data_IF_587929725560
#
_entry.id   IF_587929725560
#
_cell.length_a   1.000
_cell.length_b   1.000
_cell.length_c   1.000
_cell.angle_alpha   90.00
_cell.angle_beta   90.00
_cell.angle_gamma   90.00
#
_symmetry.space_group_name_H-M   'P 1'
#
loop_
_entity.id
_entity.type
_entity.pdbx_description
1 polymer ?
#
# COMPACT_ATOMS: atom_id res chain seq x y z
N UNK A 1 16.90 -8.31 -26.62
CA UNK A 1 18.01 -7.61 -25.84
C UNK A 1 18.02 -6.34 -25.55
N UNK A 2 17.37 -5.72 -23.88
CA UNK A 2 17.57 -4.57 -24.19
C UNK A 2 18.39 -3.53 -24.04
N UNK A 3 17.67 -2.85 -24.89
CA UNK A 3 18.30 -1.75 -25.15
C UNK A 3 18.50 -0.18 -24.34
N UNK A 4 19.60 0.24 -23.43
CA UNK A 4 19.81 1.28 -22.73
C UNK A 4 19.55 2.49 -23.22
N UNK A 5 18.81 3.08 -23.32
CA UNK A 5 18.66 4.31 -23.60
C UNK A 5 18.73 5.74 -23.19
N UNK A 6 18.57 6.46 -21.88
CA UNK A 6 18.68 7.34 -21.27
C UNK A 6 19.92 7.26 -20.29
N UNK A 7 20.34 8.45 -20.31
CA UNK A 7 21.78 8.92 -19.63
C UNK A 7 21.88 10.38 -19.06
N UNK A 8 22.76 10.62 -18.43
CA UNK A 8 22.37 12.09 -17.63
C UNK A 8 21.46 12.38 -17.47
N UNK A 9 21.07 14.00 -17.62
CA UNK A 9 20.14 14.52 -17.19
C UNK A 9 18.84 13.79 -17.27
N UNK A 10 18.14 13.38 -18.56
CA UNK A 10 16.97 12.47 -18.82
C UNK A 10 16.85 11.20 -18.31
N UNK A 11 18.07 11.12 -17.62
CA UNK A 11 17.80 10.01 -16.90
C UNK A 11 17.10 10.03 -15.74
N UNK A 12 17.99 11.35 -14.85
CA UNK A 12 17.76 11.49 -12.97
C UNK A 12 15.97 12.18 -13.41
N UNK A 13 15.70 13.13 -14.41
CA UNK A 13 14.23 13.66 -14.63
C UNK A 13 12.90 12.31 -14.50
N UNK A 14 13.80 11.04 -14.98
CA UNK A 14 12.87 9.96 -15.47
C UNK A 14 12.82 9.28 -14.06
N UNK A 15 14.38 9.29 -13.29
CA UNK A 15 13.44 8.58 -11.85
C UNK A 15 13.04 9.80 -10.90
N UNK A 16 12.82 11.10 -11.21
CA UNK A 16 12.39 11.79 -9.78
C UNK A 16 10.86 11.89 -10.59
N UNK A 17 10.61 11.72 -11.93
CA UNK A 17 9.12 11.74 -12.45
C UNK A 17 8.43 10.55 -12.27
N UNK A 18 8.97 9.59 -11.84
CA UNK A 18 8.55 7.79 -11.29
C UNK A 18 8.10 8.18 -9.86
N UNK A 19 8.93 8.68 -9.33
CA UNK A 19 8.23 9.51 -7.75
C UNK A 19 7.36 10.28 -7.98
N UNK A 20 7.15 11.16 -8.49
CA UNK A 20 6.28 12.00 -8.44
C UNK A 20 5.04 11.87 -8.69
N UNK A 21 4.73 10.50 -9.92
CA UNK A 21 3.61 10.33 -10.36
C UNK A 21 2.60 9.59 -9.32
N UNK A 22 3.55 8.83 -8.30
CA UNK A 22 2.90 7.83 -7.81
C UNK A 22 2.61 8.71 -6.65
N UNK A 23 3.39 9.76 -6.00
CA UNK A 23 2.42 10.92 -5.01
C UNK A 23 1.51 11.49 -5.58
N UNK A 24 1.70 12.20 -7.03
CA UNK A 24 0.31 12.86 -7.51
C UNK A 24 -0.88 12.09 -7.66
N UNK A 25 -0.79 10.56 -7.67
CA UNK A 25 -1.63 9.49 -7.91
C UNK A 25 -1.97 9.59 -6.20
N UNK A 26 -1.61 8.95 -5.40
CA UNK A 26 -1.94 8.85 -3.95
C UNK A 26 -2.99 10.12 -3.57
N UNK A 27 -2.15 11.43 -4.16
CA UNK A 27 -2.54 12.81 -3.57
C UNK A 27 -4.78 12.74 -4.46
N UNK A 28 -4.38 12.56 -5.71
CA UNK A 28 -5.37 12.82 -6.36
C UNK A 28 -6.55 11.64 -6.17
N UNK A 29 -6.36 10.54 -5.37
CA UNK A 29 -7.38 9.14 -4.87
C UNK A 29 -7.60 9.49 -3.74
N UNK A 30 -6.87 10.24 -2.85
CA UNK A 30 -7.27 10.35 -1.19
C UNK A 30 -8.29 11.54 -1.13
N UNK A 31 -7.79 12.93 -2.23
CA UNK A 31 -8.97 14.16 -2.51
C UNK A 31 -10.40 13.63 -2.74
N UNK A 32 -10.16 12.64 -3.84
CA UNK A 32 -11.71 12.47 -4.46
C UNK A 32 -11.92 11.31 -3.68
N UNK A 33 -11.90 10.80 -2.58
CA UNK A 33 -12.20 10.02 -2.24
C UNK A 33 -12.91 10.30 -0.84
N UNK A 34 -12.24 11.58 -0.14
CA UNK A 34 -12.12 12.70 0.78
C UNK A 34 -13.85 13.58 0.68
N UNK A 35 -13.48 13.90 -0.78
CA UNK A 35 -14.50 15.04 -0.92
C UNK A 35 -15.66 14.53 -1.04
N UNK A 36 -16.10 12.92 -2.09
CA UNK A 36 -17.14 11.76 -1.83
C UNK A 36 -17.63 11.61 -0.57
N UNK A 37 -16.55 11.64 1.11
CA UNK A 37 -16.87 11.36 2.06
C UNK A 37 -17.03 9.65 2.33
N UNK A 38 -16.20 9.08 1.48
CA UNK A 38 -15.63 7.86 1.03
C UNK A 38 -14.97 7.52 1.93
N UNK A 39 -15.37 6.33 3.25
CA UNK A 39 -14.24 5.69 3.56
C UNK A 39 -13.34 4.84 3.31
N UNK A 40 -12.16 4.95 3.08
CA UNK A 40 -11.09 4.18 2.82
C UNK A 40 -9.18 4.35 3.97
N UNK A 41 -8.53 3.37 3.67
CA UNK A 41 -7.39 3.31 4.30
C UNK A 41 -6.51 3.29 2.98
N UNK A 42 -5.63 3.50 2.68
CA UNK A 42 -4.20 3.44 2.32
C UNK A 42 -3.35 2.75 2.51
N UNK A 43 -2.53 1.81 2.17
CA UNK A 43 -1.93 0.28 2.66
C UNK A 43 -0.81 0.14 1.74
N UNK A 44 -0.08 -1.02 1.43
CA UNK A 44 1.29 -1.18 0.76
C UNK A 44 1.95 -0.57 0.93
N UNK A 45 3.33 0.02 0.47
CA UNK A 45 4.14 0.09 0.45
C UNK A 45 4.40 1.67 0.82
N UNK A 46 3.04 2.80 0.06
CA UNK A 46 2.99 4.38 0.65
C UNK A 46 2.64 4.28 2.33
N UNK A 47 1.87 3.26 2.70
CA UNK A 47 1.66 3.52 3.84
C UNK A 47 2.75 2.78 5.08
N UNK A 48 3.76 1.83 4.59
CA UNK A 48 4.78 1.56 5.30
C UNK A 48 5.77 3.07 5.13
N UNK A 49 5.64 3.94 4.26
CA UNK A 49 6.26 4.98 3.89
C UNK A 49 5.79 5.71 5.22
N UNK A 50 4.94 6.15 5.35
CA UNK A 50 4.25 7.14 6.05
C UNK A 50 4.87 7.07 7.47
N UNK A 51 4.96 5.60 8.44
CA UNK A 51 4.96 5.08 9.73
C UNK A 51 6.89 5.31 9.25
N UNK A 52 7.42 4.67 8.71
CA UNK A 52 9.20 4.26 8.77
C UNK A 52 9.78 5.77 8.66
N UNK A 53 9.13 7.33 7.64
CA UNK A 53 9.54 8.38 7.53
C UNK A 53 9.09 9.21 8.96
N UNK A 54 8.54 8.63 10.27
CA UNK A 54 7.91 9.49 10.67
C UNK A 54 9.39 8.93 11.76
N UNK A 55 10.19 8.57 11.75
CA UNK A 55 11.43 7.55 12.70
C UNK A 55 12.67 8.22 11.85
N UNK A 56 12.83 7.63 10.57
CA UNK A 56 13.99 7.79 10.46
C UNK A 56 13.43 7.58 9.08
N UNK A 57 14.04 8.91 7.91
CA UNK A 57 14.10 9.48 6.48
C UNK A 57 14.99 8.72 5.64
N UNK A 58 15.92 8.27 6.16
CA UNK A 58 16.64 7.73 5.44
C UNK A 58 16.53 5.91 5.19
N UNK A 59 15.44 5.34 5.49
CA UNK A 59 15.09 3.95 5.90
C UNK A 59 13.80 4.13 4.48
N UNK A 60 13.22 5.21 3.98
CA UNK A 60 12.06 5.11 3.39
C UNK A 60 12.69 5.20 2.07
N UNK A 61 11.70 3.76 1.69
CA UNK A 61 11.34 3.06 0.31
C UNK A 61 10.86 3.38 -0.33
N UNK A 62 10.71 4.28 -1.63
CA UNK A 62 9.58 4.88 -2.58
C UNK A 62 9.00 2.87 -3.05
N UNK A 63 7.74 3.31 -3.66
CA UNK A 63 7.03 2.49 -3.84
C UNK A 63 6.56 2.73 -5.41
N UNK A 64 5.80 1.46 -6.48
CA UNK A 64 5.50 2.01 -7.74
C UNK A 64 3.85 2.18 -7.96
N UNK A 65 3.21 1.22 -6.77
CA UNK A 65 1.94 1.41 -6.94
C UNK A 65 1.05 2.24 -5.45
N UNK A 66 -0.04 2.50 -6.22
CA UNK A 66 -1.17 2.67 -4.86
C UNK A 66 -1.84 1.90 -4.11
N UNK A 67 -2.01 1.32 -3.40
CA UNK A 67 -2.81 0.26 -2.85
C UNK A 67 -4.10 1.07 -1.78
N UNK A 68 -4.95 0.79 -1.49
CA UNK A 68 -6.21 1.28 -0.68
C UNK A 68 -7.00 0.02 -0.61
N UNK A 69 -7.84 0.49 0.77
CA UNK A 69 -8.87 -0.93 1.04
C UNK A 69 -10.03 0.28 0.78
N UNK A 70 -10.93 0.03 0.57
CA UNK A 70 -12.69 0.18 0.68
C UNK A 70 -13.43 -1.01 0.92
N UNK A 71 -14.54 -0.06 1.68
CA UNK A 71 -15.98 -1.25 2.03
C UNK A 71 -16.20 -1.46 0.83
N UNK A 72 -17.00 -3.20 0.20
CA UNK A 72 -17.43 -3.13 -0.59
C UNK A 72 -18.74 -2.64 -1.37
N UNK A 73 -18.99 -2.21 -0.50
CA UNK A 73 -20.57 -1.69 -0.39
C UNK A 73 -20.09 -0.22 -1.21
N UNK A 74 -19.21 0.54 -0.97
CA UNK A 74 -19.01 1.41 -1.02
C UNK A 74 -18.27 2.00 -2.66
N UNK A 75 -17.87 0.77 -3.44
CA UNK A 75 -17.53 0.74 -4.40
C UNK A 75 -17.90 0.92 -5.82
N UNK A 76 -19.39 1.45 -5.88
CA UNK A 76 -20.01 1.86 -6.74
C UNK A 76 -19.99 3.57 -6.85
N UNK A 77 -19.79 4.19 -5.64
CA UNK A 77 -19.69 5.60 -5.08
C UNK A 77 -18.06 6.15 -5.71
N UNK A 78 -17.24 4.96 -5.19
CA UNK A 78 -16.00 5.35 -5.70
C UNK A 78 -15.75 5.47 -6.83
N UNK A 79 -16.58 4.50 -8.01
CA UNK A 79 -16.02 4.64 -8.88
C UNK A 79 -16.49 5.67 -9.82
N UNK A 80 -17.65 6.30 -9.55
CA UNK A 80 -18.23 8.01 -9.79
C UNK A 80 -16.73 8.62 -9.12
N UNK A 81 -16.56 8.93 -7.87
CA UNK A 81 -15.88 9.94 -7.08
C UNK A 81 -14.60 9.87 -8.36
N UNK A 82 -13.78 8.87 -8.43
CA UNK A 82 -12.58 8.68 -9.01
C UNK A 82 -12.77 9.00 -10.53
N UNK A 83 -14.01 8.41 -10.89
CA UNK A 83 -13.80 8.85 -12.47
C UNK A 83 -13.86 10.39 -12.76
N UNK A 84 -14.06 11.08 -12.07
CA UNK A 84 -14.29 13.14 -12.07
C UNK A 84 -12.93 13.43 -11.70
N UNK A 85 -12.03 12.19 -10.49
CA UNK A 85 -10.85 12.75 -10.73
C UNK A 85 -9.63 12.32 -11.87
N UNK A 86 -10.58 11.49 -13.32
CA UNK A 86 -9.56 11.36 -14.31
C UNK A 86 -9.06 9.46 -14.15
N UNK A 87 -9.74 8.73 -12.89
CA UNK A 87 -9.64 7.92 -13.44
C UNK A 87 -10.39 6.64 -13.89
N UNK A 88 -10.20 5.38 -14.69
CA UNK A 88 -10.92 4.53 -14.98
C UNK A 88 -10.43 3.01 -14.52
N UNK A 89 -12.02 2.89 -14.12
CA UNK A 89 -12.73 1.70 -13.42
C UNK A 89 -12.10 0.61 -13.79
N UNK A 90 -11.57 -0.29 -13.68
CA UNK A 90 -11.25 -1.71 -14.28
C UNK A 90 -10.99 -2.98 -13.17
N UNK A 91 -11.50 -3.90 -14.09
CA UNK A 91 -11.29 -5.49 -13.22
C UNK A 91 -11.21 -6.33 -14.06
N UNK A 92 -9.67 -6.67 -13.91
CA UNK A 92 -9.36 -8.10 -14.78
C UNK A 92 -8.33 -8.98 -13.91
N UNK A 93 -8.59 -10.23 -14.05
CA UNK A 93 -7.40 -11.07 -13.04
C UNK A 93 -8.01 -11.22 -12.00
N UNK A 94 -9.31 -11.17 -11.42
CA UNK A 94 -9.56 -11.16 -10.36
C UNK A 94 -9.29 -9.48 -9.48
N UNK A 95 -8.79 -8.90 -10.23
CA UNK A 95 -8.18 -7.69 -9.14
C UNK A 95 -8.79 -6.63 -9.50
N UNK A 96 -9.11 -5.73 -8.92
CA UNK A 96 -9.95 -4.68 -9.10
C UNK A 96 -8.88 -3.43 -8.88
N UNK A 97 -9.27 -2.10 -9.54
CA UNK A 97 -8.16 -1.65 -10.04
C UNK A 97 -8.73 0.01 -10.55
N UNK A 98 -8.38 1.11 -10.86
CA UNK A 98 -8.64 2.22 -10.78
C UNK A 98 -7.03 2.69 -11.99
N UNK A 99 -7.60 2.80 -13.10
CA UNK A 99 -5.98 3.33 -14.23
C UNK A 99 -5.99 4.66 -14.25
N UNK A 100 -5.07 4.99 -13.89
CA UNK A 100 -4.51 6.43 -14.21
C UNK A 100 -4.78 6.97 -15.43
N UNK A 101 -5.97 7.08 -16.06
CA UNK A 101 -6.39 7.63 -17.32
C UNK A 101 -6.17 6.37 -18.56
N UNK A 102 -6.42 6.25 -19.72
CA UNK A 102 -6.64 6.08 -20.41
C UNK A 102 -5.01 5.07 -21.29
N UNK A 103 -4.25 5.42 -21.05
CA UNK A 103 -3.04 5.24 -21.44
C UNK A 103 -2.05 4.73 -20.35
N UNK A 104 -2.96 4.19 -18.59
CA UNK A 104 -2.34 4.05 -18.10
C UNK A 104 -1.99 2.57 -17.54
N UNK A 105 -0.60 1.98 -17.75
CA UNK A 105 -0.30 0.32 -17.74
C UNK A 105 -0.69 -0.19 -16.26
N UNK A 106 -1.46 -1.45 -16.19
CA UNK A 106 -2.19 -1.64 -14.78
C UNK A 106 -1.15 -1.73 -13.56
N UNK A 107 0.27 -2.22 -14.12
CA UNK A 107 0.81 -1.49 -12.98
C UNK A 107 1.59 -0.18 -11.89
N UNK A 108 0.63 0.61 -12.98
CA UNK A 108 0.84 2.09 -12.61
C UNK A 108 -0.65 2.23 -12.11
N UNK A 109 -1.53 1.63 -11.60
CA UNK A 109 -2.82 1.18 -11.34
C UNK A 109 -3.10 1.97 -9.49
N UNK A 110 -4.27 2.09 -9.15
CA UNK A 110 -4.72 2.32 -7.76
C UNK A 110 -5.05 0.88 -7.72
N UNK A 111 -4.93 -0.32 -6.85
CA UNK A 111 -5.25 -1.45 -6.55
C UNK A 111 -6.34 -1.43 -5.32
N UNK A 112 -7.34 -2.27 -5.51
CA UNK A 112 -8.28 -2.22 -4.17
C UNK A 112 -8.40 -3.22 -3.36
N UNK A 113 -8.54 -3.20 -2.44
CA UNK A 113 -9.00 -4.60 -1.89
C UNK A 113 -10.08 -4.19 -0.89
N UNK A 114 -10.71 -5.14 -0.73
CA UNK A 114 -12.72 -4.91 0.27
C UNK A 114 -11.90 -5.36 1.80
N UNK A 115 -12.08 -4.33 2.62
CA UNK A 115 -12.01 -4.36 4.40
C UNK A 115 -12.86 -5.72 4.80
N UNK A 116 -12.50 -6.73 4.89
CA UNK A 116 -13.41 -7.79 5.99
C UNK A 116 -13.29 -9.03 5.25
N UNK A 117 -12.58 -9.29 3.80
CA UNK A 117 -12.74 -9.83 3.10
C UNK A 117 -11.10 -10.18 2.41
N UNK A 118 -11.26 -11.95 2.45
CA UNK A 118 -10.10 -12.52 2.27
C UNK A 118 -9.20 -11.97 0.86
N UNK A 119 -7.79 -11.30 0.00
CA UNK A 119 -7.28 -10.99 -0.80
C UNK A 119 -7.45 -12.50 -1.65
N UNK A 120 -6.85 -13.21 -1.16
CA UNK A 120 -6.81 -14.66 -1.40
C UNK A 120 -7.85 -15.50 -0.76
N UNK A 121 -8.08 -16.54 -1.28
CA UNK A 121 -8.81 -17.97 -0.41
C UNK A 121 -7.49 -18.79 0.79
N UNK A 122 -6.03 -18.73 0.06
CA UNK A 122 -5.59 -19.36 1.03
C UNK A 122 -4.81 -18.50 2.21
N UNK A 123 -5.12 -17.38 2.09
CA UNK A 123 -4.33 -16.18 3.45
C UNK A 123 -5.26 -16.49 4.77
N UNK A 124 -4.59 -16.44 5.65
CA UNK A 124 -5.18 -16.54 7.33
C UNK A 124 -6.07 -15.94 7.54
N UNK A 125 -5.92 -14.42 7.33
CA UNK A 125 -6.65 -13.52 8.09
C UNK A 125 -7.37 -12.79 6.59
N UNK A 126 -8.97 -12.17 6.90
CA UNK A 126 -9.16 -11.22 5.94
C UNK A 126 -8.18 -9.87 6.61
N UNK A 127 -8.34 -8.69 5.10
CA UNK A 127 -8.10 -7.57 5.17
C UNK A 127 -8.96 -6.81 6.10
N UNK A 128 -8.45 -6.08 6.66
CA UNK A 128 -8.73 -5.35 7.75
C UNK A 128 -9.52 -4.46 7.74
N UNK A 129 -10.25 -4.35 8.95
CA UNK A 129 -11.32 -3.20 8.75
C UNK A 129 -11.06 -1.70 9.06
N UNK A 130 -11.74 -0.70 8.07
CA UNK A 130 -11.27 0.71 8.33
C UNK A 130 -11.89 1.67 8.42
N UNK A 131 -12.55 0.87 9.98
CA UNK A 131 -13.50 1.44 10.94
C UNK A 131 -12.79 2.56 11.77
N UNK A 132 -11.40 1.88 11.97
CA UNK A 132 -10.26 2.32 12.70
C UNK A 132 -8.89 2.87 11.77
N UNK A 133 -9.09 3.94 12.05
CA UNK A 133 -7.49 5.08 11.10
C UNK A 133 -6.58 5.69 11.65
N UNK A 134 -5.87 5.98 10.70
CA UNK A 134 -4.60 6.70 11.53
C UNK A 134 -4.56 8.18 10.24
N UNK A 135 -4.73 9.18 10.65
CA UNK A 135 -4.68 10.49 9.82
C UNK A 135 -3.34 11.09 9.81
N UNK A 136 -2.79 11.41 8.55
CA UNK A 136 -1.48 11.92 8.50
C UNK A 136 -1.79 12.70 7.61
N UNK A 137 -1.84 13.89 7.31
CA UNK A 137 -2.57 14.88 7.06
C UNK A 137 -3.57 14.63 6.43
N UNK A 138 -3.45 14.80 4.96
CA UNK A 138 -4.92 14.48 4.09
C UNK A 138 -5.44 13.00 4.03
N UNK A 139 -4.00 12.39 4.15
CA UNK A 139 -3.91 10.66 3.85
C UNK A 139 -4.88 9.78 5.33
N UNK A 140 -5.74 8.91 5.10
CA UNK A 140 -5.88 8.13 5.64
C UNK A 140 -5.48 6.83 5.74
N UNK A 141 -4.71 6.07 6.53
CA UNK A 141 -4.34 4.92 6.33
C UNK A 141 -4.54 3.96 7.80
N UNK A 142 -4.12 2.63 7.89
CA UNK A 142 -4.23 2.09 8.70
C UNK A 142 -3.71 2.13 10.04
N UNK A 143 -4.19 1.90 11.48
CA UNK A 143 -2.81 2.19 12.48
C UNK A 143 -1.81 0.86 12.43
N UNK A 144 -0.77 1.14 12.70
CA UNK A 144 0.02 0.59 12.36
C UNK A 144 0.67 -1.08 13.00
N UNK A 145 -0.18 -1.68 13.86
CA UNK A 145 -0.39 -3.06 14.07
C UNK A 145 -1.47 -3.81 13.20
N UNK A 146 -2.45 -2.84 12.30
CA UNK A 146 -3.14 -3.88 11.32
C UNK A 146 -2.83 -3.59 10.42
N UNK A 147 -1.66 -2.37 9.95
CA UNK A 147 -0.73 -2.58 8.65
C UNK A 147 0.22 -4.15 8.55
N UNK A 148 0.62 -3.87 10.10
CA UNK A 148 1.65 -5.08 10.30
C UNK A 148 1.09 -6.48 10.12
N UNK A 149 0.12 -6.45 11.01
CA UNK A 149 -0.74 -8.02 10.53
C UNK A 149 -0.97 -8.06 9.00
N UNK A 150 -1.21 -7.07 8.17
CA UNK A 150 -1.69 -7.25 6.81
C UNK A 150 -0.38 -7.34 6.15
N UNK A 151 0.22 -6.94 6.08
CA UNK A 151 1.65 -7.65 5.73
C UNK A 151 2.56 -9.15 5.65
N UNK A 152 2.41 -9.45 6.95
CA UNK A 152 2.76 -10.66 7.86
C UNK A 152 1.38 -11.71 7.04
N UNK A 153 0.30 -10.98 6.57
CA UNK A 153 -0.69 -11.96 6.16
C UNK A 153 -0.07 -12.56 4.58
N UNK A 154 -0.09 -11.67 3.81
CA UNK A 154 0.21 -11.47 2.48
C UNK A 154 1.63 -11.96 2.48
N UNK A 155 2.97 -11.80 3.02
CA UNK A 155 3.76 -12.05 3.45
C UNK A 155 4.73 -12.83 2.03
N UNK A 156 4.67 -11.76 0.96
CA UNK A 156 5.45 -12.08 -0.26
C UNK A 156 6.79 -11.28 0.28
N UNK A 157 7.88 -11.10 -0.91
CA UNK A 157 9.28 -10.96 -0.88
C UNK A 157 8.95 -9.26 -0.26
N UNK A 158 8.51 -8.81 -0.96
CA UNK A 158 7.87 -7.40 -0.91
C UNK A 158 7.36 -6.68 0.59
N UNK A 159 6.93 -7.78 1.10
CA UNK A 159 5.84 -7.62 2.46
C UNK A 159 7.05 -7.63 3.58
N UNK A 160 7.52 -9.01 3.60
CA UNK A 160 8.90 -9.02 4.23
C UNK A 160 9.53 -7.80 4.91
N UNK A 161 10.14 -7.65 3.69
CA UNK A 161 10.80 -6.40 3.32
C UNK A 161 10.40 -5.16 4.11
N UNK A 162 9.52 -4.77 3.95
CA UNK A 162 8.47 -3.67 4.57
C UNK A 162 8.25 -3.49 6.26
N UNK A 163 8.10 -5.20 7.08
CA UNK A 163 8.50 -5.47 8.47
C UNK A 163 9.85 -5.66 8.63
N UNK A 164 10.63 -5.61 7.62
CA UNK A 164 12.23 -5.87 8.25
C UNK A 164 12.60 -3.67 8.06
N UNK A 165 12.08 -3.48 7.35
CA UNK A 165 12.31 -1.58 7.48
C UNK A 165 11.52 -1.29 9.14
N UNK A 166 10.75 -1.73 9.38
CA UNK A 166 9.90 -1.68 10.26
C UNK A 166 10.55 -1.56 11.22
N UNK A 167 11.12 -2.73 11.81
CA UNK A 167 11.92 -3.64 12.77
C UNK A 167 13.00 -2.93 12.64
N UNK A 168 13.81 -2.31 11.36
CA UNK A 168 15.27 -2.01 11.79
C UNK A 168 15.57 -0.14 12.17
N UNK A 169 14.04 0.53 12.33
CA UNK A 169 14.16 1.62 12.80
C UNK A 169 13.27 1.68 14.20
N UNK A 170 12.72 0.36 14.72
CA UNK A 170 12.21 0.20 16.33
C UNK A 170 11.07 0.70 16.18
N UNK A 171 10.23 0.99 15.10
CA UNK A 171 8.68 0.80 14.98
C UNK A 171 7.62 -0.20 15.58
N UNK A 172 8.27 -1.68 14.86
CA UNK A 172 8.15 -2.64 15.85
C UNK A 172 8.73 -3.34 16.40
N UNK A 173 9.14 -4.68 17.43
CA UNK A 173 9.77 -5.32 17.96
C UNK A 173 9.29 -6.95 18.41
N UNK A 174 10.10 -7.78 18.90
CA UNK A 174 9.87 -9.27 19.41
C UNK A 174 7.92 -9.02 20.55
N UNK A 175 7.93 -7.68 21.05
CA UNK A 175 6.76 -7.49 22.12
C UNK A 175 6.15 -7.74 21.47
N UNK A 176 6.16 -7.21 19.96
CA UNK A 176 4.67 -7.83 19.02
C UNK A 176 4.08 -9.00 18.84
N UNK A 177 5.08 -10.10 19.21
CA UNK A 177 5.04 -11.39 18.72
C UNK A 177 3.42 -11.92 18.87
N UNK A 178 3.34 -11.64 20.79
CA UNK A 178 1.98 -11.96 21.40
C UNK A 178 0.52 -11.31 20.62
N UNK A 179 0.59 -10.38 19.60
CA UNK A 179 -0.69 -9.88 19.25
C UNK A 179 -1.28 -9.88 17.85
N UNK A 180 -0.30 -11.50 17.25
CA UNK A 180 -0.51 -11.81 16.48
C UNK A 180 -1.14 -13.45 16.54
N UNK A 181 -2.18 -13.94 15.56
CA UNK A 181 -2.53 -15.30 15.86
C UNK A 181 -0.93 -16.28 15.25
N UNK A 182 -1.10 -17.79 15.29
CA UNK A 182 0.35 -18.13 15.62
C UNK A 182 1.04 -18.14 14.60
N UNK A 183 0.10 -18.14 13.17
CA UNK A 183 0.77 -18.64 11.81
C UNK A 183 1.28 -17.08 11.74
N UNK A 184 0.89 -15.83 12.11
CA UNK A 184 1.28 -14.86 11.87
C UNK A 184 2.66 -14.36 12.77
N UNK A 185 2.38 -14.66 14.04
CA UNK A 185 4.08 -14.78 14.66
C UNK A 185 4.77 -15.41 14.41
N UNK A 186 4.74 -16.48 13.99
CA UNK A 186 5.30 -17.02 13.49
C UNK A 186 6.59 -16.69 12.29
N UNK A 187 5.66 -16.11 11.56
CA UNK A 187 6.53 -15.24 10.08
C UNK A 187 7.19 -13.82 10.97
N UNK A 188 6.56 -13.26 11.98
CA UNK A 188 7.46 -12.76 12.46
C UNK A 188 8.59 -12.74 12.99
N UNK A 189 8.09 -13.79 14.04
CA UNK A 189 9.73 -14.41 14.51
C UNK A 189 10.86 -14.62 13.57
N UNK A 190 10.45 -15.01 12.14
CA UNK A 190 11.37 -15.64 11.70
C UNK A 190 12.02 -14.11 10.12
N UNK A 191 11.32 -13.37 10.51
CA UNK A 191 12.19 -11.83 10.50
C UNK A 191 13.09 -11.59 11.36
N UNK A 192 12.67 -11.85 12.84
CA UNK A 192 13.35 -11.38 13.78
C UNK A 192 14.54 -12.24 13.32
N UNK A 193 14.46 -13.21 13.72
CA UNK A 193 15.79 -14.04 13.98
C UNK A 193 16.55 -14.35 12.78
N UNK A 194 16.01 -14.06 11.84
CA UNK A 194 17.05 -14.01 10.24
C UNK A 194 16.39 -13.22 9.26
N UNK A 195 17.34 -11.56 9.41
CA UNK A 195 16.91 -10.72 9.14
C UNK A 195 17.50 -10.36 7.95
N UNK A 196 18.27 -10.82 7.38
CA UNK A 196 19.03 -11.23 6.11
C UNK A 196 18.60 -12.47 5.35
N UNK A 197 18.29 -13.49 5.33
CA UNK A 197 17.44 -14.08 4.82
C UNK A 197 18.87 -15.54 4.11
#
# INVERSE_FOLDING_TARGET
MVQIRYTGDALWERIERAVEKVKDRLHRVTQALDAASIPYAVIGGNAVQIWVAQVDESAVRNTRDVDIILNRNDLEAAKAALAEAGFIYRHAAKVMMFLDGPEAKARDAVHVVFAGEKVREEYYEPVPLIDEYERIKEVRTLPLEALVRMKLTSYRRKDQVHVLDMLSVGLIDESWLDRYSPMLQQRLQELIDDPDG
#
